data_IF_583065635532
#
_entry.id   IF_583065635532
#
_cell.length_a   1.000
_cell.length_b   1.000
_cell.length_c   1.000
_cell.angle_alpha   90.00
_cell.angle_beta   90.00
_cell.angle_gamma   90.00
#
_symmetry.space_group_name_H-M   'P 1'
#
loop_
_entity.id
_entity.type
_entity.pdbx_description
1 polymer ?
#
# COMPACT_ATOMS: atom_id res chain seq x y z
N UNK A 1 -3.79 8.21 -16.92
CA UNK A 1 -2.53 8.73 -16.09
C UNK A 1 -2.50 9.98 -15.40
N UNK A 2 -2.95 9.80 -13.88
CA UNK A 2 -3.39 11.07 -13.00
C UNK A 2 -1.68 11.79 -13.17
N UNK A 3 -2.48 13.29 -13.91
CA UNK A 3 -0.91 14.25 -13.97
C UNK A 3 -0.76 15.14 -13.52
N UNK A 4 -1.19 14.92 -11.72
CA UNK A 4 -0.89 15.60 -10.42
C UNK A 4 0.56 15.84 -10.23
N UNK A 5 1.48 16.36 -11.40
CA UNK A 5 3.03 16.19 -11.11
C UNK A 5 3.61 15.21 -9.92
N UNK A 6 3.18 14.12 -9.68
CA UNK A 6 3.78 12.93 -8.81
C UNK A 6 5.20 13.25 -9.57
N UNK A 7 6.25 12.63 -9.14
CA UNK A 7 7.89 12.55 -9.19
C UNK A 7 7.53 10.99 -10.08
N UNK A 8 6.84 10.20 -9.65
CA UNK A 8 6.58 8.17 -9.98
C UNK A 8 5.12 9.00 -10.42
N UNK A 9 4.79 8.93 -11.35
CA UNK A 9 3.05 8.78 -12.02
C UNK A 9 3.01 7.62 -12.32
N UNK A 10 3.66 6.94 -12.80
CA UNK A 10 3.60 5.53 -12.71
C UNK A 10 3.09 4.41 -11.79
N UNK A 11 2.85 4.75 -10.46
CA UNK A 11 2.63 4.06 -9.67
C UNK A 11 1.45 4.02 -9.79
N UNK A 12 0.13 4.92 -10.01
CA UNK A 12 -1.01 5.35 -10.03
C UNK A 12 -1.71 5.40 -11.30
N UNK A 13 -2.79 4.59 -11.23
CA UNK A 13 -3.74 4.70 -12.25
C UNK A 13 -5.30 5.06 -11.97
N UNK A 14 -5.89 5.44 -12.88
CA UNK A 14 -7.18 6.30 -13.04
C UNK A 14 -8.20 4.76 -13.20
N UNK A 15 -9.87 5.10 -12.83
CA UNK A 15 -10.52 4.20 -12.85
C UNK A 15 -10.64 3.86 -14.51
N UNK A 16 -10.70 4.67 -15.40
CA UNK A 16 -10.80 4.38 -16.81
C UNK A 16 -9.92 3.55 -17.49
N UNK A 17 -7.86 3.90 -16.73
CA UNK A 17 -7.42 3.06 -17.17
C UNK A 17 -7.68 1.53 -16.89
N UNK A 18 -8.31 1.22 -15.82
CA UNK A 18 -8.04 -0.11 -15.01
C UNK A 18 -9.62 -0.54 -16.06
N UNK A 19 -10.46 0.13 -15.83
CA UNK A 19 -11.46 -0.32 -16.98
C UNK A 19 -11.20 -1.01 -18.52
N UNK A 20 -9.84 -0.09 -18.86
CA UNK A 20 -9.48 -0.48 -20.39
C UNK A 20 -8.65 -1.46 -20.33
N UNK A 21 -8.00 -1.66 -19.21
CA UNK A 21 -7.13 -3.06 -19.35
C UNK A 21 -7.45 -4.33 -18.61
N UNK A 22 -8.45 -4.11 -17.70
CA UNK A 22 -8.77 -5.53 -16.91
C UNK A 22 -8.70 -6.53 -17.26
N UNK A 23 -8.74 -6.47 -19.16
CA UNK A 23 -8.83 -7.93 -19.92
C UNK A 23 -7.71 -8.30 -20.51
N UNK A 24 -6.71 -7.73 -20.14
CA UNK A 24 -5.27 -7.70 -20.53
C UNK A 24 -4.67 -9.16 -19.96
N UNK A 25 -4.33 -10.26 -20.53
CA UNK A 25 -3.83 -11.32 -20.69
C UNK A 25 -2.51 -11.20 -19.02
N UNK A 26 -2.13 -10.36 -19.24
CA UNK A 26 -1.17 -10.39 -17.84
C UNK A 26 -1.34 -9.00 -16.67
N UNK A 27 -2.37 -8.62 -17.14
CA UNK A 27 -3.29 -7.53 -15.58
C UNK A 27 -3.87 -8.67 -14.85
N UNK A 28 -3.23 -8.55 -13.49
CA UNK A 28 -3.69 -9.07 -12.19
C UNK A 28 -4.30 -8.00 -11.43
N UNK A 29 -5.65 -7.84 -11.12
CA UNK A 29 -6.40 -6.95 -10.16
C UNK A 29 -6.75 -7.40 -8.73
N UNK A 30 -5.96 -7.00 -7.86
CA UNK A 30 -6.08 -7.49 -6.45
C UNK A 30 -6.86 -6.21 -5.70
N UNK A 31 -8.14 -6.69 -5.22
CA UNK A 31 -8.79 -6.67 -4.50
C UNK A 31 -7.83 -6.66 -2.66
N UNK A 32 -7.25 -5.32 -2.17
CA UNK A 32 -6.75 -5.49 -0.81
C UNK A 32 -8.03 -4.88 0.10
N UNK A 33 -9.54 -5.21 0.12
CA UNK A 33 -10.25 -4.91 1.26
C UNK A 33 -10.62 -5.99 1.80
N UNK A 34 -11.56 -6.21 3.05
CA UNK A 34 -12.50 -7.19 3.94
C UNK A 34 -13.21 -7.81 2.93
N UNK A 35 -12.81 -9.48 2.98
CA UNK A 35 -14.02 -10.50 2.49
C UNK A 35 -15.88 -10.04 2.15
N UNK A 36 -16.51 -9.61 3.40
CA UNK A 36 -17.37 -8.89 3.37
C UNK A 36 -17.89 -7.68 2.26
N UNK A 37 -16.83 -6.75 2.07
CA UNK A 37 -16.59 -6.10 1.07
C UNK A 37 -16.34 -6.44 -0.46
N UNK A 38 -15.76 -7.32 -0.72
CA UNK A 38 -15.68 -7.93 -1.87
C UNK A 38 -16.85 -8.35 -2.41
N UNK A 39 -17.33 -9.05 -1.45
CA UNK A 39 -18.74 -10.01 -1.15
C UNK A 39 -20.18 -8.98 -2.39
N UNK A 40 -19.88 -7.99 -1.56
CA UNK A 40 -20.35 -6.48 -1.81
C UNK A 40 -20.19 -6.24 -3.12
N UNK A 41 -19.26 -6.38 -4.00
CA UNK A 41 -19.52 -6.27 -5.62
C UNK A 41 -17.43 -5.94 -5.33
N UNK A 42 -17.12 -6.06 -6.54
CA UNK A 42 -15.59 -5.66 -6.69
C UNK A 42 -15.70 -5.12 -8.35
N UNK A 43 -14.30 -4.87 -8.64
CA UNK A 43 -13.81 -4.38 -10.07
C UNK A 43 -14.02 -6.10 -10.65
N UNK A 44 -14.52 -6.18 -11.98
CA UNK A 44 -14.59 -7.37 -12.62
C UNK A 44 -13.18 -8.34 -13.21
N UNK A 45 -12.88 -9.27 -12.77
CA UNK A 45 -11.77 -10.01 -12.96
C UNK A 45 -10.91 -10.09 -11.40
N UNK A 46 -10.67 -8.91 -10.49
CA UNK A 46 -10.51 -9.34 -9.64
C UNK A 46 -10.16 -10.36 -8.55
N UNK A 47 -9.02 -10.27 -7.74
CA UNK A 47 -8.89 -11.44 -6.66
C UNK A 47 -8.66 -10.96 -5.53
N UNK A 48 -8.81 -11.75 -4.91
CA UNK A 48 -8.80 -11.21 -3.10
C UNK A 48 -7.69 -11.74 -2.64
N UNK A 49 -6.78 -10.32 -1.57
CA UNK A 49 -5.90 -11.23 -1.20
C UNK A 49 -6.57 -12.23 0.17
N UNK A 50 -5.56 -13.00 0.76
CA UNK A 50 -6.03 -13.21 1.97
C UNK A 50 -6.22 -12.54 3.20
N UNK A 51 -7.31 -13.13 4.15
CA UNK A 51 -7.16 -12.23 5.39
C UNK A 51 -5.49 -12.30 6.11
N UNK A 52 -5.80 -10.85 6.66
CA UNK A 52 -4.55 -10.74 7.41
C UNK A 52 -3.27 -10.76 6.40
N UNK A 53 -3.17 -10.61 5.55
CA UNK A 53 -2.02 -10.61 4.45
C UNK A 53 -1.35 -9.59 4.54
N UNK A 54 -1.03 -8.87 5.18
CA UNK A 54 -0.13 -7.27 5.71
C UNK A 54 0.33 -7.74 6.73
N UNK A 55 0.35 -9.12 7.70
CA UNK A 55 1.23 -9.53 9.17
C UNK A 55 1.83 -10.95 8.19
N UNK A 56 2.86 -10.48 9.51
CA UNK A 56 3.90 -12.38 9.16
C UNK A 56 3.02 -13.41 9.71
N UNK A 57 2.79 -14.27 9.41
CA UNK A 57 1.49 -15.43 9.59
C UNK A 57 2.25 -16.01 11.08
N UNK A 58 3.67 -16.65 10.97
CA UNK A 58 4.53 -16.99 11.98
C UNK A 58 4.52 -15.93 13.28
N UNK A 59 4.20 -14.79 13.51
CA UNK A 59 4.40 -13.87 14.35
C UNK A 59 3.13 -13.69 14.50
N UNK A 60 1.89 -13.20 13.82
CA UNK A 60 0.79 -12.33 14.09
C UNK A 60 0.78 -10.96 14.12
N UNK A 61 2.56 -10.30 13.82
CA UNK A 61 2.57 -8.94 13.62
C UNK A 61 2.13 -8.04 12.17
N UNK A 62 2.15 -7.03 12.55
CA UNK A 62 2.11 -6.32 11.09
C UNK A 62 3.84 -6.37 10.66
N UNK A 63 4.18 -7.15 9.96
CA UNK A 63 5.58 -7.31 9.41
C UNK A 63 4.92 -7.89 7.87
N UNK A 64 5.95 -8.42 7.49
CA UNK A 64 6.19 -8.71 6.19
C UNK A 64 6.42 -10.26 5.78
N UNK A 65 5.67 -11.12 5.27
CA UNK A 65 5.32 -12.47 5.19
C UNK A 65 7.23 -12.59 4.93
N UNK A 66 7.45 -14.32 4.94
CA UNK A 66 8.44 -14.59 4.72
C UNK A 66 8.47 -14.64 3.45
N UNK A 67 9.75 -14.80 2.11
CA UNK A 67 10.05 -14.99 0.61
C UNK A 67 9.04 -16.09 0.56
N UNK A 68 9.14 -17.37 1.05
CA UNK A 68 8.38 -18.14 0.51
C UNK A 68 6.43 -18.53 0.56
N UNK A 69 6.47 -18.01 1.72
CA UNK A 69 5.07 -17.46 2.02
C UNK A 69 4.57 -16.43 1.19
N UNK A 70 5.01 -15.44 0.67
CA UNK A 70 4.95 -13.89 -0.04
C UNK A 70 4.54 -14.80 -1.47
N UNK A 71 5.54 -15.51 -1.93
CA UNK A 71 5.34 -16.08 -3.28
C UNK A 71 4.58 -17.08 -3.60
N UNK A 72 4.17 -17.67 -2.45
CA UNK A 72 2.60 -18.98 -2.12
C UNK A 72 1.77 -17.86 -2.77
N UNK A 73 1.61 -16.82 -1.52
CA UNK A 73 0.26 -15.77 -1.75
C UNK A 73 -0.33 -15.50 -3.28
N UNK A 74 1.36 -14.67 -3.78
CA UNK A 74 1.03 -14.05 -4.89
C UNK A 74 0.97 -15.10 -6.17
N UNK A 75 1.25 -16.52 -6.09
CA UNK A 75 1.30 -17.48 -7.02
C UNK A 75 -0.59 -18.01 -7.13
N UNK A 76 -1.04 -18.15 -5.80
CA UNK A 76 -2.44 -18.30 -5.26
C UNK A 76 -3.32 -17.27 -5.70
N UNK A 77 -2.89 -16.35 -6.32
CA UNK A 77 -3.62 -14.51 -6.63
C UNK A 77 -3.22 -15.37 -8.27
N UNK A 78 -2.41 -15.77 -8.85
CA UNK A 78 -2.14 -15.19 -10.30
C UNK A 78 -1.36 -14.47 -10.41
N UNK A 79 -0.51 -13.91 -9.87
CA UNK A 79 0.52 -12.64 -9.95
C UNK A 79 2.17 -13.52 -10.05
N UNK A 80 2.54 -13.57 -11.46
CA UNK A 80 3.77 -13.86 -11.94
C UNK A 80 5.10 -13.05 -12.42
N UNK A 81 5.85 -13.17 -11.91
CA UNK A 81 7.02 -12.52 -12.50
C UNK A 81 6.77 -11.64 -13.27
N UNK A 82 6.24 -11.92 -14.24
CA UNK A 82 5.46 -10.54 -15.89
C UNK A 82 4.11 -9.83 -15.64
N UNK A 83 3.78 -10.41 -14.43
CA UNK A 83 2.32 -10.02 -14.27
C UNK A 83 2.37 -8.45 -14.18
N UNK A 84 1.45 -7.46 -14.75
CA UNK A 84 1.04 -6.40 -14.05
C UNK A 84 0.00 -6.19 -13.43
N UNK A 85 0.67 -5.88 -11.74
CA UNK A 85 -0.15 -5.97 -10.54
C UNK A 85 -1.17 -4.36 -10.60
N UNK A 86 -2.82 -4.44 -10.68
CA UNK A 86 -2.81 -3.46 -9.81
C UNK A 86 -3.83 -3.64 -8.67
N UNK A 87 -3.42 -3.04 -7.68
CA UNK A 87 -3.81 -2.98 -6.08
C UNK A 87 -5.03 -2.26 -6.19
N UNK A 88 -6.12 -2.81 -5.58
CA UNK A 88 -7.07 -1.27 -4.86
C UNK A 88 -7.97 -1.82 -3.42
N UNK A 89 -8.59 -1.08 -2.26
CA UNK A 89 -8.97 -1.14 -1.53
C UNK A 89 -10.22 0.13 -1.57
N UNK A 90 -11.42 -0.71 -0.66
CA UNK A 90 -11.72 0.48 0.05
C UNK A 90 -11.80 1.04 0.92
N UNK A 91 -10.23 1.30 1.54
CA UNK A 91 -9.61 2.21 2.78
C UNK A 91 -8.44 3.11 2.29
N UNK A 92 -9.32 3.78 1.15
CA UNK A 92 -8.60 5.01 0.87
C UNK A 92 -6.87 4.69 0.86
N UNK A 93 -6.62 3.33 0.14
CA UNK A 93 -5.50 3.15 0.07
C UNK A 93 -4.43 2.52 0.40
N UNK A 94 -4.74 2.26 1.78
CA UNK A 94 -4.12 2.12 2.62
C UNK A 94 -3.57 0.70 2.54
N UNK A 95 -4.71 -0.30 2.41
CA UNK A 95 -4.14 -1.73 2.69
C UNK A 95 -3.69 -1.81 1.09
N UNK A 96 -3.88 -1.32 -0.56
CA UNK A 96 -3.60 -1.54 -1.27
C UNK A 96 -2.02 -0.80 -1.23
N UNK A 97 -2.01 0.23 -1.22
CA UNK A 97 -0.74 0.47 -0.91
C UNK A 97 0.64 -0.55 -0.29
N UNK A 98 -0.14 -1.15 1.09
CA UNK A 98 0.84 -1.86 1.84
C UNK A 98 1.06 -2.92 1.06
N UNK A 99 0.20 -3.45 0.04
CA UNK A 99 1.00 -5.24 -1.06
C UNK A 99 1.30 -4.35 -2.02
N UNK A 100 0.74 -3.13 -2.63
CA UNK A 100 2.16 -2.46 -3.53
C UNK A 100 3.82 -2.55 -2.74
N UNK A 101 4.18 -1.90 -1.70
CA UNK A 101 4.74 -1.76 -0.93
C UNK A 101 5.58 -3.06 -0.64
N UNK A 102 4.81 -4.41 -0.21
CA UNK A 102 5.40 -5.64 -0.23
C UNK A 102 5.61 -6.44 -1.50
N UNK A 103 5.38 -6.03 -2.72
CA UNK A 103 5.74 -6.00 -4.19
C UNK A 103 7.16 -5.85 -4.85
N UNK A 104 7.06 -4.68 -4.22
CA UNK A 104 8.15 -3.65 -4.28
C UNK A 104 9.56 -4.24 -3.55
N UNK A 105 9.22 -4.52 -2.22
CA UNK A 105 10.46 -4.60 -1.02
C UNK A 105 10.45 -6.68 -2.11
N UNK A 106 9.94 -7.24 -2.56
CA UNK A 106 10.30 -8.41 -2.97
C UNK A 106 10.75 -8.34 -4.75
N UNK A 107 11.24 -7.04 -5.04
CA UNK A 107 11.43 -7.13 -6.40
C UNK A 107 10.64 -6.77 -7.21
N UNK A 108 9.05 -7.72 -7.31
CA UNK A 108 8.02 -7.18 -8.18
C UNK A 108 7.63 -6.12 -8.44
N UNK A 109 8.20 -4.72 -9.06
CA UNK A 109 8.25 -3.17 -9.46
C UNK A 109 6.96 -2.94 -10.46
N UNK A 110 6.75 -4.03 -10.92
CA UNK A 110 5.68 -3.92 -12.17
C UNK A 110 4.28 -3.61 -11.73
N UNK A 111 4.00 -2.55 -10.52
CA UNK A 111 2.59 -2.49 -9.81
C UNK A 111 2.44 -0.93 -9.39
N UNK A 112 0.22 -1.25 -9.69
CA UNK A 112 0.44 0.14 -9.51
C UNK A 112 -0.87 -0.01 -8.53
N UNK A 113 -1.30 1.07 -8.02
CA UNK A 113 -2.25 1.18 -6.90
C UNK A 113 -3.51 2.45 -8.13
N UNK A 114 -4.57 1.61 -8.13
CA UNK A 114 -5.99 2.44 -8.05
C UNK A 114 -6.36 3.44 -7.46
N UNK A 115 -5.89 5.06 -7.96
CA UNK A 115 -6.27 6.10 -7.22
C UNK A 115 -7.70 6.47 -7.09
N UNK A 116 -7.94 6.87 -5.28
CA UNK A 116 -9.20 6.66 -5.51
C UNK A 116 -10.08 4.98 -5.38
N UNK A 117 -9.59 3.93 -5.47
CA UNK A 117 -9.57 2.33 -4.91
C UNK A 117 -11.11 2.19 -5.50
N UNK A 118 -11.58 1.53 -4.90
CA UNK A 118 -13.12 1.00 -5.18
C UNK A 118 -14.30 1.77 -5.25
N UNK A 119 -14.14 3.51 -4.05
CA UNK A 119 -15.26 4.08 -4.31
C UNK A 119 -15.02 4.79 -5.52
N UNK A 120 -13.70 5.41 -6.08
CA UNK A 120 -13.78 5.98 -7.43
C UNK A 120 -14.52 5.17 -8.21
N UNK A 121 -13.89 4.26 -8.70
CA UNK A 121 -14.89 2.96 -9.49
C UNK A 121 -16.32 3.09 -9.37
N UNK A 122 -16.76 2.29 -8.40
CA UNK A 122 -18.12 2.69 -8.35
C UNK A 122 -18.86 4.12 -8.61
N UNK A 123 -18.21 5.77 -7.98
CA UNK A 123 -18.79 6.87 -8.42
C UNK A 123 -18.88 7.11 -9.84
N UNK A 124 -17.78 6.88 -10.24
CA UNK A 124 -17.64 6.80 -11.97
C UNK A 124 -19.16 6.16 -12.49
N UNK A 125 -19.52 4.78 -12.09
CA UNK A 125 -20.96 3.97 -12.66
C UNK A 125 -20.19 2.90 -13.30
N UNK A 126 -18.79 2.75 -12.99
CA UNK A 126 -17.98 0.94 -13.99
C UNK A 126 -18.68 -0.10 -13.22
N UNK A 127 -18.31 -1.05 -14.07
CA UNK A 127 -19.46 -1.99 -14.00
C UNK A 127 -18.78 -2.76 -12.88
N UNK A 128 -19.63 -3.90 -11.74
CA UNK A 128 -19.09 -4.61 -11.04
C UNK A 128 -19.64 -5.81 -11.08
N UNK A 129 -19.06 -6.48 -10.46
CA UNK A 129 -19.00 -8.17 -10.49
C UNK A 129 -19.01 -8.36 -9.26
N UNK A 130 -19.36 -9.68 -9.13
CA UNK A 130 -19.91 -10.52 -7.94
C UNK A 130 -19.06 -11.88 -7.68
N UNK A 131 -18.78 -12.79 -8.94
CA UNK A 131 -18.16 -13.53 -9.00
C UNK A 131 -16.57 -13.96 -8.23
N UNK A 132 -16.31 -15.10 -8.22
CA UNK A 132 -15.14 -15.31 -7.70
C UNK A 132 -14.19 -15.72 -8.92
N UNK A 133 -13.47 -15.24 -9.59
CA UNK A 133 -12.61 -15.31 -10.47
C UNK A 133 -11.96 -16.31 -10.15
N UNK A 134 -11.75 -17.84 -10.49
CA UNK A 134 -10.63 -18.66 -10.16
C UNK A 134 -9.49 -18.07 -11.00
N UNK A 135 -8.37 -18.03 -10.15
CA UNK A 135 -6.75 -16.93 -10.63
C UNK A 135 -5.75 -18.09 -11.37
N UNK A 136 -4.72 -17.73 -12.14
CA UNK A 136 -4.19 -18.78 -12.93
C UNK A 136 -3.03 -18.97 -11.83
N UNK A 137 -3.05 -20.37 -11.27
CA UNK A 137 -2.27 -20.14 -10.08
C UNK A 137 -0.89 -20.90 -10.90
N UNK A 138 -0.93 -21.35 -12.56
CA UNK A 138 0.33 -22.17 -13.12
C UNK A 138 1.21 -20.75 -13.09
N UNK A 139 1.67 -19.76 -12.36
CA UNK A 139 3.06 -18.97 -12.70
C UNK A 139 3.68 -18.67 -11.94
N UNK A 140 4.84 -18.51 -11.95
CA UNK A 140 5.73 -18.63 -10.91
C UNK A 140 6.37 -17.14 -10.77
N UNK A 141 6.04 -16.94 -9.37
CA UNK A 141 6.52 -15.69 -8.41
C UNK A 141 8.05 -16.07 -7.61
N UNK A 142 9.01 -15.09 -8.14
CA UNK A 142 10.51 -15.30 -7.81
C UNK A 142 11.04 -13.96 -6.86
N UNK A 143 10.71 -14.29 -5.74
CA UNK A 143 10.86 -13.19 -4.37
C UNK A 143 12.43 -12.46 -4.68
N UNK A 144 12.81 -11.53 -4.99
CA UNK A 144 13.92 -11.07 -4.51
C UNK A 144 13.83 -9.81 -3.97
N UNK A 145 14.15 -9.68 -2.37
CA UNK A 145 14.31 -9.20 -1.09
C UNK A 145 15.08 -7.55 -1.49
N UNK A 146 14.74 -6.40 -1.45
CA UNK A 146 15.54 -5.26 -1.54
C UNK A 146 15.19 -5.22 -0.25
N UNK A 147 16.52 -4.76 0.53
CA UNK A 147 16.47 -4.63 2.10
C UNK A 147 16.65 -2.81 2.30
N UNK A 148 17.18 -2.20 0.91
CA UNK A 148 17.38 -0.81 0.82
C UNK A 148 15.43 -0.29 1.48
N UNK A 149 14.39 -0.45 0.73
CA UNK A 149 13.32 0.11 1.21
C UNK A 149 12.75 -0.33 2.80
N UNK A 150 13.28 -1.09 3.26
CA UNK A 150 13.30 -1.16 4.68
C UNK A 150 13.93 -1.03 5.77
N UNK A 151 14.01 -0.01 6.54
CA UNK A 151 14.36 0.21 7.63
C UNK A 151 14.35 -0.87 8.80
N UNK A 152 15.72 -1.54 9.22
CA UNK A 152 15.53 -2.29 9.88
C UNK A 152 15.58 -1.92 11.51
N UNK A 153 15.27 -2.48 12.89
CA UNK A 153 15.64 -1.99 13.73
C UNK A 153 16.58 -0.93 14.63
N UNK A 154 17.48 -1.92 14.11
CA UNK A 154 18.56 -1.58 14.47
C UNK A 154 19.28 -0.30 13.91
N UNK A 155 19.03 0.02 12.72
CA UNK A 155 19.27 0.67 11.38
C UNK A 155 18.60 2.23 12.17
N UNK A 156 17.77 1.71 12.67
CA UNK A 156 16.69 3.27 13.29
C UNK A 156 16.82 3.25 14.66
N UNK A 157 17.91 2.71 15.26
CA UNK A 157 18.34 2.97 16.76
C UNK A 157 19.51 3.81 16.28
N UNK A 158 20.44 3.67 15.50
CA UNK A 158 21.90 3.98 15.02
C UNK A 158 21.50 5.52 14.31
N UNK A 159 20.06 5.73 13.71
CA UNK A 159 19.54 6.59 12.78
C UNK A 159 18.90 7.75 13.18
N UNK A 160 18.04 7.64 14.23
CA UNK A 160 16.78 8.40 14.65
C UNK A 160 16.98 9.92 15.26
N UNK A 161 18.18 9.98 15.88
CA UNK A 161 18.94 11.19 16.51
C UNK A 161 19.68 12.36 15.45
N UNK A 162 19.77 11.13 14.44
CA UNK A 162 20.61 12.13 13.58
C UNK A 162 20.01 13.16 13.22
N UNK A 163 20.87 14.55 12.49
CA UNK A 163 20.04 15.78 12.23
C UNK A 163 19.54 15.87 10.68
N UNK A 164 20.04 14.89 9.58
CA UNK A 164 19.96 14.37 8.35
C UNK A 164 18.68 13.55 8.29
N UNK A 165 18.43 13.02 9.44
CA UNK A 165 17.06 11.82 9.61
C UNK A 165 15.48 12.49 10.29
N UNK A 166 14.54 12.09 9.31
CA UNK A 166 13.39 12.24 9.90
C UNK A 166 12.18 11.33 9.90
N UNK A 167 12.10 11.00 11.42
CA UNK A 167 11.45 9.39 11.91
C UNK A 167 10.20 9.98 11.57
N UNK A 168 9.15 9.55 10.92
CA UNK A 168 7.73 10.09 10.16
C UNK A 168 6.74 8.95 11.13
N UNK A 169 5.93 9.70 11.93
CA UNK A 169 4.92 8.50 12.58
C UNK A 169 3.85 8.70 11.83
N UNK A 170 3.12 7.79 11.58
CA UNK A 170 1.84 8.23 10.06
C UNK A 170 0.76 7.39 11.03
N UNK A 171 0.46 7.40 12.35
CA UNK A 171 -0.42 6.58 13.07
C UNK A 171 -1.27 7.91 14.12
N UNK A 172 -2.14 7.25 14.34
CA UNK A 172 -3.10 8.02 15.10
C UNK A 172 -2.89 9.13 16.04
N UNK A 173 -3.54 10.52 16.04
CA UNK A 173 -3.41 11.11 17.59
C UNK A 173 -2.77 10.47 18.36
N UNK A 174 -4.10 9.60 18.87
CA UNK A 174 -4.20 8.62 19.83
C UNK A 174 -3.05 7.24 20.20
N UNK A 175 -2.12 7.28 19.07
CA UNK A 175 -1.19 6.19 19.31
C UNK A 175 -0.29 6.89 19.34
N UNK A 176 -0.14 7.95 18.75
CA UNK A 176 1.16 9.14 19.22
C UNK A 176 1.18 9.78 20.26
N UNK A 177 0.12 10.35 20.87
CA UNK A 177 0.31 10.86 21.99
C UNK A 177 0.07 9.68 23.56
N UNK A 178 0.10 8.41 23.26
CA UNK A 178 -0.01 7.14 23.82
C UNK A 178 -1.28 6.90 24.47
N UNK A 179 -2.74 8.37 24.49
CA UNK A 179 -3.79 7.93 25.03
C UNK A 179 -4.74 6.55 24.18
N UNK A 180 -4.36 6.27 23.19
CA UNK A 180 -4.97 4.69 22.62
C UNK A 180 -3.58 3.37 22.57
N UNK A 181 -4.51 2.84 22.86
CA UNK A 181 -3.33 1.45 23.77
C UNK A 181 -4.03 0.48 22.00
N UNK A 182 -3.35 -0.29 21.96
CA UNK A 182 -3.48 -1.27 20.41
C UNK A 182 -3.02 -2.97 21.01
N UNK A 183 -2.80 -2.95 22.20
CA UNK A 183 -1.92 -4.17 22.58
C UNK A 183 -0.57 -3.90 23.19
N UNK A 184 0.14 -2.48 22.65
CA UNK A 184 1.54 -2.13 22.28
C UNK A 184 1.64 -2.40 24.42
N UNK A 185 2.96 -2.59 24.85
CA UNK A 185 3.57 -2.76 25.88
C UNK A 185 4.05 -1.36 26.41
N UNK A 186 4.27 -0.53 25.87
CA UNK A 186 4.34 0.88 25.44
C UNK A 186 3.73 1.14 24.87
N UNK A 187 3.19 2.94 25.26
CA UNK A 187 2.32 3.72 24.43
C UNK A 187 3.05 5.11 24.22
N UNK A 188 2.81 5.46 23.08
CA UNK A 188 3.66 7.09 22.59
C UNK A 188 4.04 6.41 21.35
N UNK A 189 5.71 7.38 20.92
CA UNK A 189 5.98 7.45 20.20
C UNK A 189 7.50 6.97 19.97
N UNK A 190 8.56 6.94 18.91
CA UNK A 190 10.02 6.72 18.88
C UNK A 190 10.39 8.30 18.95
N UNK A 191 11.02 8.27 20.03
CA UNK A 191 11.38 9.73 20.46
C UNK A 191 12.32 10.44 19.26
N UNK A 192 11.91 11.84 18.84
CA UNK A 192 12.27 13.00 18.17
C UNK A 192 11.76 12.54 17.27
N UNK A 193 10.48 12.29 16.78
CA UNK A 193 10.28 11.25 15.57
C UNK A 193 9.09 12.85 15.33
N UNK A 194 8.38 12.84 13.78
CA UNK A 194 7.59 13.77 13.55
C UNK A 194 6.28 13.21 13.39
N UNK A 195 4.89 13.62 13.72
CA UNK A 195 3.59 12.95 13.90
C UNK A 195 3.31 13.75 12.50
N UNK A 196 2.07 13.28 11.59
CA UNK A 196 1.06 13.64 10.32
C UNK A 196 0.84 12.28 9.90
N UNK A 197 -0.56 12.25 10.42
CA UNK A 197 -1.12 10.86 9.63
C UNK A 197 -0.82 11.10 8.45
N UNK A 198 -0.91 9.28 7.83
CA UNK A 198 -1.19 9.29 6.70
C UNK A 198 -2.03 9.44 5.78
N UNK A 199 -3.56 9.84 6.23
CA UNK A 199 -4.58 10.13 5.59
C UNK A 199 -4.61 11.53 5.42
N UNK A 200 -3.41 12.45 6.12
CA UNK A 200 -3.50 13.97 5.56
C UNK A 200 -2.84 13.96 3.88
N UNK A 201 -2.11 12.83 3.19
CA UNK A 201 -2.45 13.00 2.18
C UNK A 201 -3.13 12.27 1.30
N UNK A 202 -4.56 12.02 1.44
CA UNK A 202 -5.56 11.58 0.97
C UNK A 202 -6.65 12.55 1.14
N UNK A 203 -7.06 12.89 -0.71
CA UNK A 203 -8.62 13.98 -0.33
C UNK A 203 -9.85 12.91 0.03
N UNK A 204 -10.12 13.54 0.94
CA UNK A 204 -11.63 13.04 1.81
C UNK A 204 -12.45 12.45 1.18
N UNK A 205 -13.40 13.54 0.17
CA UNK A 205 -14.23 13.40 -0.58
C UNK A 205 -14.02 12.28 -1.63
N UNK A 206 -12.39 12.40 -2.30
CA UNK A 206 -12.51 11.34 -3.81
C UNK A 206 -11.75 10.46 -3.27
N UNK A 207 -11.24 10.00 -2.25
CA UNK A 207 -10.32 9.02 -1.71
C UNK A 207 -9.60 9.14 -2.42
N UNK A 208 -8.66 10.06 -3.47
CA UNK A 208 -7.86 10.24 -3.98
C UNK A 208 -6.03 10.41 -3.11
N UNK A 209 -5.29 10.53 -3.49
CA UNK A 209 -3.88 11.00 -3.06
C UNK A 209 -4.14 12.44 -3.73
N UNK A 210 -3.15 13.22 -2.65
CA UNK A 210 -3.36 14.63 -3.39
C UNK A 210 -2.71 15.21 -3.87
N UNK A 211 -2.67 16.29 -4.83
CA UNK A 211 -1.90 16.36 -5.73
C UNK A 211 -0.32 16.67 -5.46
N UNK A 212 0.56 16.61 -5.81
CA UNK A 212 2.41 16.04 -5.58
C UNK A 212 2.92 17.28 -4.72
N UNK A 213 2.30 19.14 -5.52
CA UNK A 213 2.57 19.93 -5.06
C UNK A 213 1.93 20.06 -3.46
N UNK A 214 0.62 20.04 -3.51
CA UNK A 214 0.13 20.15 -2.07
C UNK A 214 0.85 18.73 -0.78
N UNK A 215 1.21 17.45 -1.10
CA UNK A 215 1.70 16.56 -0.92
C UNK A 215 3.02 17.50 -0.12
N UNK A 216 4.15 17.87 -1.35
CA UNK A 216 5.17 18.30 -0.89
C UNK A 216 4.98 19.38 0.00
N UNK A 217 4.01 20.52 -0.27
CA UNK A 217 4.06 21.33 0.82
C UNK A 217 3.43 20.82 2.54
N UNK A 218 2.32 20.37 2.42
CA UNK A 218 2.32 19.63 3.68
C UNK A 218 3.82 18.71 4.52
N UNK A 219 4.45 17.94 4.30
CA UNK A 219 5.38 17.39 4.59
C UNK A 219 6.68 18.45 4.78
N UNK A 220 6.61 19.36 3.73
CA UNK A 220 7.67 20.22 3.91
C UNK A 220 7.84 21.49 5.29
N UNK A 221 6.56 22.19 5.60
CA UNK A 221 5.51 22.44 6.56
C UNK A 221 5.58 21.62 7.71
N UNK A 222 5.95 20.19 8.24
CA UNK A 222 6.43 19.36 8.87
C UNK A 222 7.92 19.19 9.35
N UNK A 223 8.56 19.68 8.22
CA UNK A 223 10.25 19.35 7.72
C UNK A 223 10.87 17.56 7.38
N UNK A 224 9.45 16.72 6.91
CA UNK A 224 9.71 16.11 6.26
C UNK A 224 10.48 16.86 4.92
N UNK A 225 11.40 16.42 4.44
CA UNK A 225 12.08 17.00 3.24
C UNK A 225 12.77 16.31 2.67
N UNK A 226 13.23 15.99 1.41
CA UNK A 226 13.65 15.29 0.17
C UNK A 226 15.28 15.12 0.41
N UNK A 227 15.94 16.32 1.04
CA UNK A 227 17.71 15.76 1.50
C UNK A 227 17.65 15.67 2.61
N UNK A 228 16.86 14.88 3.51
CA UNK A 228 16.92 13.69 4.78
C UNK A 228 16.29 12.62 4.29
N UNK A 229 16.66 11.63 4.94
CA UNK A 229 16.80 10.06 5.09
C UNK A 229 15.21 10.14 6.16
N UNK A 230 14.12 9.43 5.45
CA UNK A 230 12.80 9.71 6.05
C UNK A 230 12.27 7.97 6.53
N UNK A 231 12.43 7.79 7.78
CA UNK A 231 11.63 6.39 8.22
C UNK A 231 10.49 6.67 8.40
N UNK A 232 9.69 6.16 7.80
CA UNK A 232 7.89 6.01 8.24
C UNK A 232 7.72 4.98 8.59
N UNK A 233 6.54 5.28 9.26
CA UNK A 233 6.35 3.78 10.30
C UNK A 233 4.72 4.02 10.74
#
# INVERSE_FOLDING_TARGET
MTTQGYTHPEFLVDAAWVDGHKGDANVVIVDCDVEAGYNRGHIPGAVMVPDNFEKNPDSGRVHIMNPDQFAAMCQGLGIGDDSLVVTYDNAQGLTAARLWWALNYYGHTNVKVLNGGWRRWVSEGLKVDFARPSANTGVKFTPKANEAIMCRLDELKDGYNKPDVVVWDVRSDGEWDGSASRGNKRVGHVPGAVHLEWFNMIDRDTHQFKAADEIRRILTEHGITPDKTVYSY
#
